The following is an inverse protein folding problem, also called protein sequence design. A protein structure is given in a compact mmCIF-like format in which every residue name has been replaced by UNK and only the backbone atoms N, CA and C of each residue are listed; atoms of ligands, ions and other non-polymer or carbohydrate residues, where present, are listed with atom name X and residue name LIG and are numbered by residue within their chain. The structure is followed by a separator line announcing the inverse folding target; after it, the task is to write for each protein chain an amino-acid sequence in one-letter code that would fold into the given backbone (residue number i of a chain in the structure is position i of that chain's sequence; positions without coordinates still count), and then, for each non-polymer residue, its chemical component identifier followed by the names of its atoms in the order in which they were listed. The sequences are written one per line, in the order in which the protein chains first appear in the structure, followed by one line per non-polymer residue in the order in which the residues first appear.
data_IF_433088029632
#
_entry.id   IF_433088029632
#
_cell.length_a   1.000
_cell.length_b   1.000
_cell.length_c   1.000
_cell.angle_alpha   90.00
_cell.angle_beta   90.00
_cell.angle_gamma   90.00
#
_symmetry.space_group_name_H-M   'P 1'
#
loop_
_entity.id
_entity.type
_entity.pdbx_description
1 polymer ?
#
# COMPACT_ATOMS: atom_id res chain seq x y z
N UNK A 1 -38.54 44.11 8.01
CA UNK A 1 -38.13 43.03 8.48
C UNK A 1 -37.04 42.30 8.28
N UNK A 2 -35.39 42.80 8.58
CA UNK A 2 -34.37 41.82 8.04
C UNK A 2 -33.96 40.83 8.35
N UNK A 3 -32.96 39.79 7.63
CA UNK A 3 -32.19 38.72 8.27
C UNK A 3 -32.38 37.65 8.58
N UNK A 4 -32.91 36.27 7.80
CA UNK A 4 -31.68 35.25 8.34
C UNK A 4 -32.11 34.15 7.66
N UNK A 5 -31.00 34.14 6.74
CA UNK A 5 -30.83 33.23 5.73
C UNK A 5 -29.46 32.64 4.94
N UNK A 6 -28.74 33.95 5.35
CA UNK A 6 -27.86 33.65 4.52
C UNK A 6 -26.22 33.09 5.43
N UNK A 7 -26.91 32.84 6.08
CA UNK A 7 -25.38 32.19 7.66
C UNK A 7 -25.17 30.29 7.14
N UNK A 8 -26.17 29.82 6.09
CA UNK A 8 -26.21 28.06 6.10
C UNK A 8 -24.99 28.03 4.87
N UNK A 9 -25.24 28.46 4.20
CA UNK A 9 -24.09 28.49 2.68
C UNK A 9 -22.29 28.66 3.12
N UNK A 10 -22.15 29.35 4.03
CA UNK A 10 -20.70 29.37 4.96
C UNK A 10 -20.46 28.71 5.64
N UNK A 11 -20.98 26.99 6.21
CA UNK A 11 -20.77 26.25 6.93
C UNK A 11 -20.07 25.06 6.06
N UNK A 12 -21.03 25.22 4.93
CA UNK A 12 -20.85 23.72 3.97
C UNK A 12 -19.32 24.28 3.50
N UNK A 13 -18.71 25.55 3.11
CA UNK A 13 -17.65 25.21 2.72
C UNK A 13 -16.72 25.10 3.47
N UNK A 14 -16.73 25.22 4.76
CA UNK A 14 -15.72 24.83 5.63
C UNK A 14 -15.02 23.14 5.60
N UNK A 15 -15.95 22.22 5.38
CA UNK A 15 -15.82 21.03 5.39
C UNK A 15 -15.16 20.64 3.85
N UNK A 16 -14.93 21.27 3.08
CA UNK A 16 -14.24 20.53 2.00
C UNK A 16 -12.98 21.16 2.44
N UNK A 17 -12.15 22.07 3.20
CA UNK A 17 -11.21 21.87 3.43
C UNK A 17 -9.76 21.28 3.88
N UNK A 18 -11.00 20.48 5.89
CA UNK A 18 -10.56 19.53 6.26
C UNK A 18 -10.31 18.61 5.53
N UNK A 19 -11.00 17.78 4.62
CA UNK A 19 -10.45 16.66 3.56
C UNK A 19 -9.40 16.32 3.03
N UNK A 20 -9.20 17.80 1.92
CA UNK A 20 -8.07 17.91 1.42
C UNK A 20 -6.22 17.66 2.29
N UNK A 21 -6.48 18.32 3.50
CA UNK A 21 -5.72 18.25 4.55
C UNK A 21 -4.80 17.19 5.13
N UNK A 22 -6.49 16.29 5.36
CA UNK A 22 -5.68 15.13 5.99
C UNK A 22 -5.17 13.76 5.18
N UNK A 23 -5.52 14.27 3.79
CA UNK A 23 -4.89 13.10 2.71
C UNK A 23 -3.49 13.67 2.34
N UNK A 24 -3.54 14.78 2.16
CA UNK A 24 -2.17 15.39 2.33
C UNK A 24 -0.92 15.09 2.90
N UNK A 25 -1.45 15.20 4.56
CA UNK A 25 -0.90 14.64 6.33
C UNK A 25 -0.56 13.53 5.82
N UNK A 26 -1.93 12.13 5.42
CA UNK A 26 -1.83 11.05 5.50
C UNK A 26 -0.52 10.57 4.28
N UNK A 27 -0.37 11.55 3.11
CA UNK A 27 0.21 11.11 1.89
C UNK A 27 1.77 11.57 2.68
N UNK A 28 2.22 12.68 3.43
CA UNK A 28 3.55 12.97 3.63
C UNK A 28 4.06 11.73 4.87
N UNK A 29 3.36 11.20 5.60
CA UNK A 29 3.43 10.39 6.63
C UNK A 29 3.83 8.71 5.69
N UNK A 30 3.31 8.47 4.81
CA UNK A 30 3.34 7.35 4.05
C UNK A 30 4.93 7.26 2.95
N UNK A 31 5.06 8.71 2.69
CA UNK A 31 6.51 9.17 1.85
C UNK A 31 7.50 8.82 3.19
N UNK A 32 7.33 9.31 4.01
CA UNK A 32 8.14 9.59 5.02
C UNK A 32 8.79 8.17 5.09
N UNK A 33 7.80 6.92 5.91
CA UNK A 33 7.80 5.94 5.72
C UNK A 33 8.56 5.31 4.97
N UNK A 34 8.09 5.14 3.73
CA UNK A 34 8.60 4.63 2.17
C UNK A 34 10.25 5.01 2.03
N UNK A 35 10.51 6.79 2.50
CA UNK A 35 11.96 6.77 2.45
C UNK A 35 12.57 6.09 3.45
N UNK A 36 12.09 6.44 4.96
CA UNK A 36 13.06 5.81 5.67
C UNK A 36 13.62 4.43 5.96
N UNK A 37 12.37 3.53 5.32
CA UNK A 37 12.58 2.11 5.46
C UNK A 37 12.83 1.61 3.46
N UNK A 38 13.29 2.22 3.15
CA UNK A 38 13.51 2.20 1.81
C UNK A 38 14.78 0.86 1.31
N UNK A 39 16.02 1.30 2.24
CA UNK A 39 16.93 -0.29 2.40
C UNK A 39 16.00 -1.30 3.13
N UNK A 40 15.38 -1.41 3.40
CA UNK A 40 14.58 -2.30 4.53
C UNK A 40 13.95 -3.12 3.47
N UNK A 41 12.90 -2.31 2.75
CA UNK A 41 12.23 -3.21 1.21
C UNK A 41 12.82 -3.91 0.41
N UNK A 42 14.29 -3.32 0.42
CA UNK A 42 15.07 -3.75 -0.97
C UNK A 42 15.75 -4.95 0.04
N UNK A 43 16.28 -4.98 1.33
CA UNK A 43 16.85 -6.08 1.66
C UNK A 43 16.21 -7.73 2.01
N UNK A 44 14.92 -7.11 2.16
CA UNK A 44 13.89 -8.15 1.85
C UNK A 44 13.72 -8.74 1.06
N UNK A 45 13.47 -8.42 0.08
CA UNK A 45 13.16 -9.13 -1.17
C UNK A 45 13.62 -10.14 -1.45
N UNK A 46 12.86 -11.57 -1.67
CA UNK A 46 12.98 -12.89 -1.41
C UNK A 46 14.04 -13.46 -2.52
N UNK A 47 13.87 -12.91 -3.99
CA UNK A 47 14.38 -13.58 -4.72
C UNK A 47 15.93 -13.07 -5.50
N UNK A 48 16.73 -11.76 -4.47
CA UNK A 48 18.08 -11.83 -4.17
C UNK A 48 19.41 -12.38 -4.52
N UNK A 49 19.67 -13.19 -5.41
CA UNK A 49 21.13 -12.94 -5.96
C UNK A 49 21.59 -13.18 -7.21
N UNK A 50 22.49 -12.98 -7.75
CA UNK A 50 23.98 -12.30 -7.02
C UNK A 50 24.19 -10.74 -7.97
N UNK A 51 24.30 -9.57 -7.03
CA UNK A 51 24.94 -8.34 -7.83
C UNK A 51 24.45 -7.36 -8.88
N UNK A 52 24.08 -8.00 -9.75
CA UNK A 52 23.15 -7.93 -10.82
C UNK A 52 21.87 -7.88 -11.50
N UNK A 53 21.16 -8.29 -10.20
CA UNK A 53 19.42 -8.20 -10.70
C UNK A 53 18.76 -6.91 -10.93
N UNK A 54 18.62 -6.34 -11.81
CA UNK A 54 17.73 -5.18 -11.51
C UNK A 54 16.54 -5.31 -11.09
N UNK A 55 16.22 -4.03 -10.09
CA UNK A 55 15.68 -3.54 -9.39
C UNK A 55 14.20 -3.03 -9.69
N UNK A 56 12.88 -3.24 -10.12
CA UNK A 56 12.18 -2.31 -10.74
C UNK A 56 11.00 -1.79 -9.96
N UNK A 57 10.74 -0.56 -9.01
CA UNK A 57 9.47 -0.27 -8.30
C UNK A 57 8.55 0.82 -9.20
N UNK A 58 6.99 0.12 -8.99
CA UNK A 58 5.76 0.38 -9.66
C UNK A 58 5.99 2.01 -8.83
N UNK A 59 6.09 3.30 -9.32
CA UNK A 59 6.00 4.40 -8.55
C UNK A 59 4.80 5.05 -8.25
N UNK A 60 3.83 4.13 -8.53
CA UNK A 60 2.22 4.42 -8.00
C UNK A 60 1.97 3.76 -7.11
N UNK A 61 2.45 4.37 -5.78
CA UNK A 61 2.09 4.13 -4.84
C UNK A 61 0.30 3.84 -4.15
N UNK A 62 -0.74 2.55 -3.78
CA UNK A 62 -1.62 2.78 -3.89
C UNK A 62 -2.65 2.80 -5.29
N UNK A 63 -1.95 2.64 -6.09
CA UNK A 63 -2.35 2.41 -6.99
C UNK A 63 -3.44 0.74 -7.73
N UNK A 64 -2.93 -0.14 -6.82
CA UNK A 64 -3.55 -1.33 -7.05
C UNK A 64 -3.92 -1.26 -5.38
N UNK A 65 -5.70 -2.50 -5.55
CA UNK A 65 -5.68 -2.74 -4.69
C UNK A 65 -5.54 -4.30 -4.70
N UNK A 66 -4.22 -4.68 -3.66
CA UNK A 66 -4.15 -6.53 -3.19
C UNK A 66 -5.54 -7.14 -3.21
N UNK A 67 -5.93 -6.32 -1.84
CA UNK A 67 -7.18 -7.39 -1.70
C UNK A 67 -7.90 -7.25 -2.64
N UNK A 68 -8.54 -6.65 -3.37
CA UNK A 68 -9.24 -7.07 -4.49
C UNK A 68 -8.74 -7.33 -5.37
N UNK A 69 -7.99 -7.76 -6.34
CA UNK A 69 -6.94 -7.97 -7.19
C UNK A 69 -6.89 -9.70 -6.79
N UNK A 70 -6.43 -9.70 -5.74
CA UNK A 70 -5.48 -11.05 -5.23
C UNK A 70 -7.21 -11.97 -4.98
N UNK A 71 -8.26 -11.51 -4.14
CA UNK A 71 -9.68 -12.19 -4.30
C UNK A 71 -10.30 -12.15 -5.34
N UNK A 72 -10.62 -11.09 -6.49
CA UNK A 72 -11.31 -11.08 -7.52
C UNK A 72 -10.64 -12.16 -8.79
N UNK A 73 -9.33 -12.34 -8.51
CA UNK A 73 -8.86 -13.28 -9.52
C UNK A 73 -9.03 -14.74 -9.15
N UNK A 74 -10.08 -14.99 -8.00
CA UNK A 74 -10.08 -16.55 -7.52
C UNK A 74 -11.18 -17.13 -8.48
N UNK A 75 -11.46 -18.29 -9.00
CA UNK A 75 -12.79 -18.70 -9.73
C UNK A 75 -13.26 -19.15 -9.04
N UNK A 76 -14.92 -18.07 -8.99
CA UNK A 76 -15.79 -18.10 -7.98
C UNK A 76 -16.87 -19.67 -8.69
N UNK A 77 -16.75 -20.89 -7.47
CA UNK A 77 -18.07 -22.12 -7.57
C UNK A 77 -18.85 -21.91 -7.20
N UNK A 78 -20.01 -21.71 -8.06
CA UNK A 78 -21.48 -21.51 -7.27
C UNK A 78 -21.76 -22.07 -6.02
N UNK A 79 -22.24 -21.37 -5.00
CA UNK A 79 -22.80 -21.52 -3.84
C UNK A 79 -21.27 -21.62 -2.52
N UNK A 80 -20.29 -21.38 -2.75
CA UNK A 80 -19.07 -21.13 -2.02
C UNK A 80 -18.87 -19.46 -1.76
N UNK A 81 -19.35 -18.47 -2.62
CA UNK A 81 -18.63 -17.10 -1.87
C UNK A 81 -17.26 -17.06 -1.63
N UNK A 82 -16.32 -17.79 -2.29
CA UNK A 82 -14.79 -17.64 -2.71
C UNK A 82 -14.69 -16.30 -2.25
N UNK A 83 -14.78 -14.94 -2.76
CA UNK A 83 -14.18 -13.78 -3.31
C UNK A 83 -14.56 -13.42 -2.28
N UNK A 84 -16.10 -13.56 -1.61
CA UNK A 84 -16.11 -12.79 -0.08
C UNK A 84 -15.63 -13.02 0.83
N UNK A 85 -15.53 -14.55 0.96
CA UNK A 85 -14.85 -15.19 2.34
C UNK A 85 -13.06 -14.91 2.01
N UNK A 86 -12.52 -14.94 1.30
CA UNK A 86 -10.86 -14.28 0.69
C UNK A 86 -10.69 -13.12 1.29
N UNK A 87 -11.91 -11.89 1.11
CA UNK A 87 -11.83 -10.45 1.49
C UNK A 87 -11.75 -10.42 3.05
N UNK A 88 -13.10 -10.92 3.45
CA UNK A 88 -13.27 -10.88 4.64
C UNK A 88 -12.17 -11.75 5.61
N UNK A 89 -11.77 -12.63 5.15
CA UNK A 89 -10.17 -13.42 6.13
C UNK A 89 -9.17 -12.34 5.78
N UNK A 90 -8.63 -12.09 4.83
CA UNK A 90 -7.23 -10.43 4.55
C UNK A 90 -7.94 -9.32 5.73
N UNK A 91 -9.12 -9.04 5.53
CA UNK A 91 -9.88 -7.61 5.90
C UNK A 91 -9.83 -8.41 7.84
N UNK A 92 -10.30 -9.57 8.13
CA UNK A 92 -9.91 -10.28 9.58
C UNK A 92 -8.39 -10.08 10.13
N UNK A 93 -7.76 -10.61 8.89
CA UNK A 93 -6.15 -10.56 9.41
C UNK A 93 -6.03 -9.27 9.55
N UNK A 94 -6.06 -8.14 9.17
CA UNK A 94 -5.17 -7.15 9.21
C UNK A 94 -5.97 -6.25 10.32
N UNK A 95 -7.41 -6.69 10.47
CA UNK A 95 -7.78 -6.02 11.75
C UNK A 95 -7.55 -6.20 13.30
N UNK A 96 -6.44 -7.84 13.32
CA UNK A 96 -6.35 -7.85 14.54
C UNK A 96 -5.36 -6.97 15.10
N UNK A 97 -4.71 -6.42 14.35
CA UNK A 97 -3.78 -5.11 14.50
C UNK A 97 -4.27 -4.49 15.29
N UNK A 98 -6.17 -4.14 14.89
CA UNK A 98 -7.04 -2.79 15.61
C UNK A 98 -7.40 -2.30 14.39
N UNK A 99 -6.93 -2.06 13.13
CA UNK A 99 -6.95 -0.92 12.44
C UNK A 99 -8.42 -0.92 11.40
N UNK A 100 -9.71 -1.27 11.91
CA UNK A 100 -11.28 -1.65 11.66
C UNK A 100 -11.05 -1.17 10.61
N UNK A 101 -10.67 -1.79 9.46
CA UNK A 101 -10.75 -1.56 7.64
C UNK A 101 -11.48 -2.26 7.25
N UNK A 102 -12.30 -2.38 6.38
CA UNK A 102 -13.27 -3.31 5.33
C UNK A 102 -13.12 -2.90 3.75
N UNK A 103 -14.10 -3.42 3.00
CA UNK A 103 -13.83 -2.81 1.45
C UNK A 103 -14.42 -1.14 1.08
N UNK A 104 -14.42 -0.43 2.13
CA UNK A 104 -15.02 0.78 1.80
C UNK A 104 -13.82 1.92 2.09
N UNK A 105 -12.68 0.99 2.89
CA UNK A 105 -11.20 1.58 3.05
C UNK A 105 -10.63 2.34 2.37
N UNK A 106 -10.61 3.93 2.18
CA UNK A 106 -10.06 4.57 1.30
C UNK A 106 -7.84 4.70 1.85
N UNK A 107 -7.40 3.88 0.68
CA UNK A 107 -5.93 3.59 0.98
C UNK A 107 -5.21 5.23 0.59
N UNK A 108 -3.86 5.55 0.91
CA UNK A 108 -3.63 6.43 0.63
C UNK A 108 -2.56 6.03 -0.72
N UNK A 109 -2.72 7.02 -1.78
CA UNK A 109 -2.31 6.69 -3.39
C UNK A 109 -1.57 8.24 -3.53
N UNK A 110 -0.56 7.86 -4.28
CA UNK A 110 0.28 9.11 -5.05
C UNK A 110 2.03 8.33 -5.75
N UNK A 111 2.30 9.57 -6.64
CA UNK A 111 3.31 9.02 -7.48
C UNK A 111 4.87 9.53 -6.43
N UNK A 112 5.35 8.31 -6.58
CA UNK A 112 6.70 8.37 -5.76
C UNK A 112 7.58 8.86 -6.27
N UNK A 113 8.41 9.80 -5.89
CA UNK A 113 9.36 11.07 -7.13
C UNK A 113 10.30 10.40 -6.84
N UNK A 114 10.86 9.70 -5.58
CA UNK A 114 12.11 8.84 -5.30
C UNK A 114 12.00 7.87 -4.83
N UNK A 115 13.22 7.19 -4.49
CA UNK A 115 13.32 6.17 -3.78
C UNK A 115 15.06 5.66 -3.14
N UNK A 116 14.97 6.44 -1.86
CA UNK A 116 16.35 6.36 -1.36
C UNK A 116 17.13 5.16 -0.95
N UNK A 117 17.32 4.27 -1.91
CA UNK A 117 17.93 2.78 -1.25
C UNK A 117 19.72 3.03 -1.85
N UNK A 118 20.67 2.32 -1.03
CA UNK A 118 21.85 1.99 -1.36
C UNK A 118 21.79 1.01 -2.69
N UNK A 119 21.05 0.95 -3.10
CA UNK A 119 20.68 -0.37 -3.96
C UNK A 119 19.95 0.35 -5.30
N UNK A 120 20.53 -0.22 -6.64
CA UNK A 120 19.76 0.70 -7.98
C UNK A 120 18.65 0.07 -8.52
N UNK A 121 18.04 1.04 -7.94
CA UNK A 121 16.46 1.13 -7.93
C UNK A 121 15.52 1.90 -8.97
N UNK A 122 15.33 1.16 -10.24
CA UNK A 122 14.57 1.81 -11.31
C UNK A 122 13.05 2.37 -11.22
N UNK A 123 12.79 3.25 -10.91
CA UNK A 123 11.36 3.73 -10.84
C UNK A 123 10.48 3.41 -12.05
N UNK A 124 9.65 3.01 -12.02
CA UNK A 124 8.36 2.75 -13.57
C UNK A 124 6.94 3.32 -13.40
N UNK A 125 6.57 3.30 -14.72
CA UNK A 125 4.66 3.58 -14.51
C UNK A 125 4.49 1.95 -14.42
N UNK A 126 3.67 2.08 -13.78
CA UNK A 126 2.40 1.03 -14.33
C UNK A 126 2.65 0.53 -15.81
N UNK A 127 2.78 -0.95 -15.98
CA UNK A 127 2.50 -1.41 -17.06
C UNK A 127 3.22 -1.47 -18.04
N UNK A 128 4.80 -0.53 -17.81
CA UNK A 128 5.79 -0.26 -18.67
C UNK A 128 6.29 -1.96 -18.93
N UNK A 129 6.59 -2.43 -20.20
CA UNK A 129 7.38 -3.36 -20.86
C UNK A 129 8.76 -3.23 -20.42
N UNK A 130 9.08 -3.95 -19.70
CA UNK A 130 10.66 -3.91 -19.21
C UNK A 130 11.18 -4.85 -20.53
N UNK A 131 12.80 -4.52 -20.41
CA UNK A 131 13.07 -5.63 -21.82
C UNK A 131 14.41 -6.31 -21.35
N UNK A 132 14.53 -6.21 -19.85
CA UNK A 132 15.65 -6.92 -19.10
C UNK A 132 14.82 -7.94 -18.37
N UNK A 133 15.49 -9.67 -19.36
CA UNK A 133 14.85 -10.47 -18.74
C UNK A 133 15.29 -11.35 -17.47
N UNK A 134 15.80 -10.83 -16.62
CA UNK A 134 16.41 -11.00 -15.24
C UNK A 134 15.89 -9.90 -14.81
N UNK A 135 14.56 -9.36 -13.91
CA UNK A 135 14.58 -8.39 -13.11
C UNK A 135 13.03 -9.09 -11.52
N UNK A 136 13.31 -8.01 -10.72
CA UNK A 136 12.60 -8.08 -9.82
C UNK A 136 11.54 -7.11 -9.52
N UNK A 137 10.04 -7.18 -9.73
CA UNK A 137 9.17 -5.80 -9.61
C UNK A 137 8.57 -5.74 -8.45
N UNK A 138 8.27 -4.43 -7.63
CA UNK A 138 7.77 -4.26 -6.32
C UNK A 138 7.00 -3.48 -6.75
N UNK A 139 6.09 -3.54 -5.91
CA UNK A 139 4.85 -2.40 -5.52
C UNK A 139 4.27 -2.22 -4.28
N UNK A 140 4.02 -0.98 -4.02
CA UNK A 140 3.78 -0.46 -2.70
C UNK A 140 1.77 -0.64 -2.93
N UNK A 141 1.25 -1.68 -2.50
CA UNK A 141 -0.37 -1.48 -2.69
C UNK A 141 -1.22 -1.46 -1.38
N UNK A 142 -2.39 -0.75 -1.25
CA UNK A 142 -3.11 -1.12 0.26
C UNK A 142 -1.52 0.34 1.69
N UNK A 143 -1.56 1.21 1.14
CA UNK A 143 -0.94 1.86 2.46
C UNK A 143 -2.07 2.67 3.13
N UNK A 144 -1.99 2.39 4.19
CA UNK A 144 -3.04 2.79 5.45
C UNK A 144 -2.50 3.48 6.40
N UNK A 145 -3.13 4.08 6.71
CA UNK A 145 -2.28 5.17 7.67
C UNK A 145 -4.02 5.40 8.90
N UNK A 146 -4.02 5.29 10.16
CA UNK A 146 -4.34 5.27 11.46
C UNK A 146 -4.09 6.11 12.32
N UNK A 147 -4.49 7.45 12.26
CA UNK A 147 -3.90 8.41 12.99
C UNK A 147 -4.38 8.26 14.90
N UNK A 148 -5.86 7.93 14.56
CA UNK A 148 -6.16 7.81 15.92
C UNK A 148 -5.29 6.88 16.55
N UNK A 149 -5.29 5.27 16.03
CA UNK A 149 -4.38 4.67 16.62
C UNK A 149 -2.92 4.81 16.36
N UNK A 150 -2.40 5.63 15.69
CA UNK A 150 -0.96 5.89 15.30
C UNK A 150 -0.15 4.56 14.88
N UNK A 151 -1.13 4.28 14.03
CA UNK A 151 -0.85 2.88 13.70
C UNK A 151 -0.73 3.20 12.05
N UNK A 152 -0.06 2.02 10.80
CA UNK A 152 -0.28 2.14 9.73
C UNK A 152 0.13 0.79 8.90
N UNK A 153 -0.21 0.41 7.81
CA UNK A 153 0.40 -0.79 7.48
C UNK A 153 0.66 -0.14 5.56
N UNK A 154 1.28 -0.82 4.83
CA UNK A 154 1.76 -1.27 3.47
C UNK A 154 1.77 -2.75 2.79
N UNK A 155 1.22 -3.05 2.04
CA UNK A 155 1.43 -4.43 1.60
C UNK A 155 2.17 -3.93 0.33
N UNK A 156 3.56 -4.71 0.63
CA UNK A 156 4.52 -4.79 -0.51
C UNK A 156 4.20 -6.06 -1.82
N UNK A 157 4.23 -5.96 -2.40
CA UNK A 157 4.48 -7.24 -3.34
C UNK A 157 5.29 -7.08 -3.92
N UNK A 158 6.46 -8.39 -4.11
CA UNK A 158 7.50 -8.65 -5.23
C UNK A 158 7.33 -9.98 -6.07
N UNK A 159 7.12 -9.41 -7.47
CA UNK A 159 6.98 -10.38 -8.97
C UNK A 159 8.54 -10.47 -9.50
N UNK A 160 8.78 -11.91 -9.22
CA UNK A 160 10.12 -12.73 -10.02
C UNK A 160 9.94 -13.21 -11.17
N UNK A 161 9.94 -12.39 -12.37
CA UNK A 161 9.66 -12.87 -13.54
C UNK A 161 10.20 -14.05 -14.11
N UNK A 162 11.23 -14.57 -13.77
CA UNK A 162 12.36 -15.71 -13.76
C UNK A 162 11.67 -17.38 -13.54
N UNK A 163 10.75 -16.45 -12.58
CA UNK A 163 9.87 -17.94 -12.29
C UNK A 163 8.42 -18.11 -12.71
N UNK A 164 7.88 -17.36 -13.51
CA UNK A 164 7.17 -17.00 -14.24
C UNK A 164 5.69 -16.35 -12.87
N UNK A 165 4.69 -16.39 -13.59
CA UNK A 165 3.32 -15.21 -12.95
C UNK A 165 3.13 -15.26 -11.64
N UNK A 166 4.15 -16.21 -11.19
CA UNK A 166 3.85 -16.76 -9.47
C UNK A 166 4.90 -16.88 -8.79
N UNK A 167 6.10 -16.63 -9.24
CA UNK A 167 7.63 -15.83 -8.44
C UNK A 167 7.43 -15.13 -7.76
N UNK A 168 7.40 -15.27 -6.71
CA UNK A 168 7.44 -13.44 -5.67
C UNK A 168 6.79 -13.55 -4.15
N UNK A 169 6.80 -13.06 -3.85
CA UNK A 169 6.23 -12.70 -2.54
C UNK A 169 5.28 -11.94 -1.89
N UNK A 170 4.04 -11.58 -1.20
CA UNK A 170 3.44 -10.69 -0.72
C UNK A 170 3.83 -10.45 0.90
N UNK A 171 3.91 -9.25 1.39
CA UNK A 171 4.58 -8.84 2.67
C UNK A 171 3.63 -7.39 3.08
N UNK A 172 2.80 -7.19 4.46
CA UNK A 172 2.45 -6.57 5.13
C UNK A 172 3.35 -6.11 5.80
N UNK A 173 3.60 -4.84 6.10
CA UNK A 173 4.99 -4.14 6.82
C UNK A 173 4.13 -2.83 7.71
N UNK A 174 4.05 -3.54 9.11
CA UNK A 174 3.19 -2.71 10.02
C UNK A 174 4.22 -1.68 11.22
N UNK A 175 3.47 -0.64 10.92
CA UNK A 175 4.06 0.67 11.49
C UNK A 175 3.29 1.23 12.72
N UNK A 176 4.20 2.10 13.76
CA UNK A 176 3.19 2.36 14.92
C UNK A 176 4.35 3.71 15.13
N UNK A 177 3.69 5.43 15.57
CA UNK A 177 3.99 6.18 15.99
C UNK A 177 5.00 6.35 17.05
N UNK A 178 6.08 6.57 17.72
CA UNK A 178 6.79 6.70 18.63
C UNK A 178 7.87 7.80 18.70
N UNK A 179 6.93 8.76 19.43
CA UNK A 179 7.37 10.16 19.59
C UNK A 179 8.00 10.71 18.23
N UNK A 180 6.83 10.95 17.58
CA UNK A 180 7.06 11.83 15.87
C UNK A 180 7.60 11.09 14.86
N UNK A 181 7.72 9.60 15.15
CA UNK A 181 8.74 8.94 13.96
C UNK A 181 7.53 7.47 14.14
N UNK A 182 7.37 6.86 12.54
CA UNK A 182 6.88 6.05 12.18
C UNK A 182 8.14 4.74 12.23
N UNK A 183 7.68 4.29 13.11
CA UNK A 183 8.71 2.97 13.45
C UNK A 183 8.12 1.45 12.88
N UNK A 184 8.58 0.58 12.03
CA UNK A 184 8.46 -0.76 11.70
C UNK A 184 8.18 -1.44 13.16
N UNK A 185 7.01 -2.13 13.39
CA UNK A 185 6.99 -3.07 14.37
C UNK A 185 7.00 -4.73 13.93
N UNK A 186 6.50 -4.42 13.39
CA UNK A 186 5.61 -5.78 12.27
C UNK A 186 6.09 -6.22 10.77
N UNK A 187 6.79 -7.79 10.53
CA UNK A 187 6.24 -7.63 8.85
C UNK A 187 5.94 -8.93 9.11
N UNK A 188 4.72 -9.57 8.13
CA UNK A 188 4.08 -11.30 8.32
C UNK A 188 3.78 -11.27 6.71
N UNK A 189 4.32 -12.22 5.79
CA UNK A 189 4.21 -12.49 4.88
C UNK A 189 3.32 -13.34 4.68
N UNK A 190 2.36 -12.53 3.31
CA UNK A 190 0.57 -13.48 3.09
C UNK A 190 1.07 -14.87 1.95
N UNK A 191 0.70 -15.67 2.50
CA UNK A 191 1.09 -17.08 1.83
C UNK A 191 -0.59 -17.04 1.00
N UNK A 192 0.21 -16.31 -0.23
CA UNK A 192 -0.75 -16.39 -1.29
C UNK A 192 -0.94 -17.63 -1.96
N UNK A 193 -1.81 -18.59 -2.21
CA UNK A 193 -1.92 -19.70 -3.11
C UNK A 193 -2.03 -19.64 -4.66
#
# INVERSE_FOLDING_TARGET
MTKNFKYLSVLFMLCFFASCSDNNERKEISESIINDNADLFVSNLYTISPENTQIFLIKKVGGSDFIDEHCGSIVEMEGLNLVENCKKELYEFLNKEGFNINENTEYVSFVLEKFPSKRNVKLIEDQQEIKDRDYIEVSFSNFYIDKKLKKGFVIVRESNLQEGRHGGKVEIYFFENKGNRWKLYKNEMLLTA
#
